data_IF_419095658030
#
_entry.id   IF_419095658030
#
_cell.length_a   1.000
_cell.length_b   1.000
_cell.length_c   1.000
_cell.angle_alpha   90.00
_cell.angle_beta   90.00
_cell.angle_gamma   90.00
#
_symmetry.space_group_name_H-M   'P 1'
#
loop_
_entity.id
_entity.type
_entity.pdbx_description
1 polymer ?
#
# COMPACT_ATOMS: atom_id res chain seq x y z
N UNK A 1 18.27 -1.04 5.93
CA UNK A 1 17.35 -1.40 7.67
C UNK A 1 17.94 -1.85 8.16
N UNK A 2 17.51 -3.65 8.01
CA UNK A 2 17.85 -4.65 8.83
C UNK A 2 19.52 -4.48 9.72
N UNK A 3 20.30 -4.01 9.09
CA UNK A 3 21.71 -3.62 9.56
C UNK A 3 21.46 -2.65 10.95
N UNK A 4 21.07 -1.33 10.74
CA UNK A 4 20.87 -0.62 11.75
C UNK A 4 19.69 -0.65 12.49
N UNK A 5 18.79 -1.37 12.25
CA UNK A 5 17.74 -2.40 13.31
C UNK A 5 18.05 -3.34 14.27
N UNK A 6 18.82 -4.25 14.05
CA UNK A 6 19.74 -4.96 14.72
C UNK A 6 20.87 -4.91 14.72
N UNK A 7 21.86 -4.05 14.98
CA UNK A 7 22.83 -3.50 15.23
C UNK A 7 23.23 -2.27 16.00
N UNK A 8 22.19 -1.36 16.17
CA UNK A 8 22.19 -0.58 16.83
C UNK A 8 20.61 0.02 17.34
N UNK A 9 19.00 -0.04 16.92
CA UNK A 9 18.00 0.51 17.21
C UNK A 9 18.02 -0.62 18.44
N UNK A 10 17.64 -1.91 18.33
CA UNK A 10 17.78 -3.08 19.67
C UNK A 10 18.47 -2.89 20.40
N UNK A 11 19.77 -2.66 20.30
CA UNK A 11 20.95 -2.59 21.17
C UNK A 11 20.97 -1.55 21.92
N UNK A 12 20.15 -0.17 21.54
CA UNK A 12 19.97 1.02 21.76
C UNK A 12 18.57 1.22 23.07
N UNK A 13 17.54 0.21 22.20
CA UNK A 13 16.51 -0.30 23.11
C UNK A 13 16.10 -0.48 24.29
N UNK A 14 17.10 -1.85 24.12
CA UNK A 14 17.36 -2.67 24.93
C UNK A 14 18.12 -2.06 26.29
N UNK A 15 19.03 -1.40 25.99
CA UNK A 15 20.19 -0.86 27.03
C UNK A 15 19.24 0.57 27.89
N UNK A 16 18.66 1.18 27.12
CA UNK A 16 18.63 2.53 27.64
C UNK A 16 16.45 2.76 28.06
N UNK A 17 15.95 2.08 27.41
CA UNK A 17 14.71 2.21 27.12
C UNK A 17 13.52 1.04 27.49
N UNK A 18 14.28 -0.19 28.20
CA UNK A 18 13.38 -0.88 28.38
C UNK A 18 12.63 -0.99 29.72
N UNK A 19 13.02 -0.29 30.28
CA UNK A 19 12.76 0.05 31.86
C UNK A 19 11.12 0.94 31.32
N UNK A 20 11.11 1.86 30.41
CA UNK A 20 10.28 2.49 30.37
C UNK A 20 8.54 1.93 29.71
N UNK A 21 8.80 0.26 29.36
CA UNK A 21 7.72 -0.76 29.48
C UNK A 21 8.41 -2.26 29.72
N UNK A 22 7.05 -1.97 30.84
CA UNK A 22 7.19 -3.07 31.86
C UNK A 22 6.61 -4.39 31.32
N UNK A 23 5.98 -4.56 30.55
CA UNK A 23 5.13 -5.41 30.46
C UNK A 23 5.74 -6.11 29.62
N UNK A 24 6.74 -4.94 28.70
CA UNK A 24 7.42 -5.71 27.27
C UNK A 24 8.98 -6.22 27.73
N UNK A 25 9.30 -5.70 29.21
CA UNK A 25 10.51 -6.18 30.11
C UNK A 25 9.98 -7.42 30.34
N UNK A 26 8.97 -7.53 31.10
CA UNK A 26 8.47 -9.19 31.77
C UNK A 26 8.65 -10.15 30.51
N UNK A 27 8.26 -9.80 29.15
CA UNK A 27 7.86 -10.71 28.78
C UNK A 27 9.09 -11.14 28.02
N UNK A 28 10.33 -10.34 28.03
CA UNK A 28 11.46 -10.93 27.57
C UNK A 28 12.31 -11.42 28.98
N UNK A 29 11.84 -11.71 29.80
CA UNK A 29 12.76 -11.86 30.93
C UNK A 29 13.24 -13.48 30.92
N UNK A 30 14.32 -13.70 30.79
CA UNK A 30 14.97 -14.85 31.14
C UNK A 30 14.78 -15.21 29.46
N UNK A 31 14.15 -14.72 28.36
CA UNK A 31 14.39 -15.13 26.35
C UNK A 31 15.43 -15.00 26.33
N UNK A 32 15.76 -15.77 24.95
CA UNK A 32 17.30 -15.96 24.22
C UNK A 32 17.45 -14.74 24.15
N UNK A 33 18.66 -13.99 23.44
CA UNK A 33 18.89 -13.19 22.95
C UNK A 33 18.32 -12.72 21.23
N UNK A 34 18.42 -14.13 20.73
CA UNK A 34 17.32 -13.71 19.50
C UNK A 34 15.71 -13.52 19.84
N UNK A 35 14.99 -13.94 20.32
CA UNK A 35 13.62 -13.90 20.58
C UNK A 35 13.44 -12.23 21.53
N UNK A 36 14.59 -11.98 22.29
CA UNK A 36 14.34 -10.49 23.31
C UNK A 36 14.57 -9.63 21.41
N UNK A 37 15.47 -9.88 20.70
CA UNK A 37 15.47 -8.94 19.50
C UNK A 37 14.01 -8.76 18.70
N UNK A 38 13.99 -10.75 18.49
CA UNK A 38 12.69 -10.73 17.91
C UNK A 38 11.21 -9.76 18.57
N UNK A 39 11.37 -9.52 20.06
CA UNK A 39 10.27 -9.22 20.80
C UNK A 39 10.97 -7.55 20.83
N UNK A 40 11.18 -6.85 20.96
CA UNK A 40 12.18 -5.72 20.65
C UNK A 40 11.89 -4.84 19.49
N UNK A 41 12.16 -6.11 18.48
CA UNK A 41 11.59 -5.36 16.67
C UNK A 41 10.42 -5.33 16.42
N UNK A 42 9.97 -6.49 16.94
CA UNK A 42 8.13 -6.32 16.39
C UNK A 42 7.41 -5.26 17.27
N UNK A 43 7.85 -4.94 18.40
CA UNK A 43 7.03 -4.34 19.37
C UNK A 43 7.89 -2.81 19.44
N UNK A 44 8.52 -2.58 18.76
CA UNK A 44 9.11 -0.70 18.18
C UNK A 44 9.96 -0.58 17.66
N UNK A 45 10.66 -1.36 16.82
CA UNK A 45 11.60 -0.98 15.69
C UNK A 45 10.94 -0.93 14.49
N UNK A 46 10.25 -1.67 14.23
CA UNK A 46 9.30 -1.96 12.84
C UNK A 46 8.83 -0.23 12.68
N UNK A 47 7.94 0.62 13.74
CA UNK A 47 7.45 2.18 13.95
C UNK A 47 8.59 2.95 13.67
N UNK A 48 9.58 2.81 14.19
CA UNK A 48 11.20 3.30 13.52
C UNK A 48 11.09 3.39 11.82
N UNK A 49 11.16 1.60 11.43
CA UNK A 49 11.05 2.08 9.93
C UNK A 49 10.50 2.36 9.22
N UNK A 50 8.94 2.28 9.65
CA UNK A 50 7.75 2.74 9.15
C UNK A 50 7.85 4.83 8.98
N UNK A 51 8.89 5.32 9.97
CA UNK A 51 8.81 6.93 10.22
C UNK A 51 9.76 7.20 8.91
N UNK A 52 10.85 5.98 8.96
CA UNK A 52 12.17 6.13 7.52
C UNK A 52 11.36 6.23 6.33
N UNK A 53 10.60 4.88 6.24
CA UNK A 53 9.82 4.66 4.88
C UNK A 53 9.12 5.93 4.72
N UNK A 54 8.27 6.55 5.27
CA UNK A 54 7.45 7.99 5.52
C UNK A 54 8.31 9.32 4.86
N UNK A 55 9.35 9.44 5.57
CA UNK A 55 10.30 10.34 5.29
C UNK A 55 10.55 9.83 3.95
N UNK A 56 11.60 8.70 3.64
CA UNK A 56 11.71 8.88 2.25
C UNK A 56 10.83 8.94 1.12
N UNK A 57 9.32 8.37 1.50
CA UNK A 57 8.28 8.34 0.19
C UNK A 57 7.85 9.66 0.08
N UNK A 58 7.98 10.61 1.03
CA UNK A 58 7.28 12.24 0.71
C UNK A 58 9.12 12.66 -0.15
N UNK A 59 10.05 12.17 0.75
CA UNK A 59 11.41 12.73 -0.22
C UNK A 59 11.44 12.39 -1.52
N UNK A 60 11.08 10.80 -1.80
CA UNK A 60 10.74 10.80 -3.25
C UNK A 60 10.05 11.17 -4.32
N UNK A 61 8.78 11.71 -3.56
CA UNK A 61 7.32 12.43 -4.44
C UNK A 61 8.64 13.84 -4.78
N UNK A 62 8.98 14.75 -3.34
CA UNK A 62 9.66 15.92 -3.61
C UNK A 62 10.79 15.43 -4.44
N UNK A 63 11.35 14.39 -4.64
CA UNK A 63 12.85 14.61 -5.76
C UNK A 63 12.18 14.60 -7.51
N UNK A 64 11.46 13.94 -7.32
CA UNK A 64 10.33 13.45 -8.30
C UNK A 64 9.35 14.39 -8.61
N UNK A 65 9.38 15.44 -7.88
CA UNK A 65 8.30 16.83 -8.38
C UNK A 65 8.77 17.46 -9.39
N UNK A 66 9.61 17.46 -10.33
CA UNK A 66 9.74 18.04 -11.64
C UNK A 66 9.06 17.35 -12.67
N UNK A 67 9.47 16.18 -12.55
CA UNK A 67 8.59 15.26 -13.41
C UNK A 67 7.78 14.78 -13.45
N UNK A 68 6.98 14.50 -11.88
CA UNK A 68 5.85 14.37 -12.06
C UNK A 68 4.60 15.50 -12.40
N UNK A 69 5.44 17.18 -12.44
CA UNK A 69 4.23 18.14 -12.97
C UNK A 69 4.75 18.56 -14.39
N UNK A 70 5.94 17.82 -14.77
CA UNK A 70 6.52 17.61 -16.80
C UNK A 70 5.04 16.78 -16.97
N UNK A 71 4.69 15.31 -16.38
CA UNK A 71 3.75 14.13 -16.77
C UNK A 71 2.64 14.92 -16.50
N UNK A 72 1.77 15.47 -15.88
CA UNK A 72 0.77 16.31 -15.24
C UNK A 72 0.54 16.46 -16.24
N UNK A 73 1.53 17.99 -16.69
CA UNK A 73 1.26 19.21 -17.26
C UNK A 73 0.79 18.74 -19.05
N UNK A 74 2.04 17.47 -19.36
CA UNK A 74 2.06 16.77 -20.94
C UNK A 74 0.70 16.09 -20.86
N UNK A 75 0.38 15.27 -19.63
CA UNK A 75 -0.93 14.47 -20.05
C UNK A 75 -2.27 15.16 -20.45
N UNK A 76 -2.19 16.49 -19.39
CA UNK A 76 -3.36 17.29 -19.50
C UNK A 76 -3.23 18.13 -20.31
N UNK A 77 -2.73 18.53 -21.32
CA UNK A 77 -2.29 18.86 -22.56
C UNK A 77 -2.59 18.03 -23.53
N UNK A 78 -2.16 17.27 -23.79
CA UNK A 78 -2.90 16.16 -24.74
C UNK A 78 -4.07 15.39 -24.77
N UNK A 79 -4.60 15.81 -23.41
CA UNK A 79 -6.39 15.45 -23.17
C UNK A 79 -6.79 16.58 -24.04
N UNK A 80 -6.28 18.27 -23.99
CA UNK A 80 -6.75 19.06 -24.51
C UNK A 80 -6.65 19.29 -26.19
N UNK A 81 -5.89 18.31 -26.66
CA UNK A 81 -5.21 18.32 -28.06
C UNK A 81 -5.50 17.03 -28.88
N UNK A 82 -6.32 16.58 -28.07
CA UNK A 82 -7.08 15.35 -28.16
C UNK A 82 -8.49 16.05 -29.76
N UNK A 83 -8.96 16.98 -29.75
CA UNK A 83 -9.23 17.53 -30.59
C UNK A 83 -9.01 18.31 -31.81
N UNK A 84 -7.29 18.44 -31.60
CA UNK A 84 -6.62 18.72 -32.89
C UNK A 84 -5.24 18.23 -32.95
N UNK A 85 -5.31 18.00 -34.06
CA UNK A 85 -3.46 17.46 -34.88
C UNK A 85 -3.21 16.48 -34.45
N UNK A 86 -2.73 15.13 -35.17
CA UNK A 86 -1.36 14.68 -35.11
C UNK A 86 -1.33 13.16 -35.23
N UNK A 87 -1.13 12.33 -35.99
CA UNK A 87 -0.17 10.88 -35.97
C UNK A 87 0.35 10.67 -34.61
N UNK A 88 -0.02 10.31 -33.39
CA UNK A 88 0.97 9.32 -32.65
C UNK A 88 1.45 7.94 -33.10
N UNK A 89 2.86 8.13 -33.06
CA UNK A 89 3.57 7.28 -33.31
C UNK A 89 2.34 5.91 -32.26
N UNK A 90 2.21 4.30 -33.11
CA UNK A 90 1.90 3.53 -32.58
C UNK A 90 2.42 2.68 -31.39
N UNK A 91 3.64 3.01 -30.98
CA UNK A 91 4.42 2.98 -29.87
C UNK A 91 4.25 4.38 -28.58
N UNK A 92 3.65 4.68 -28.94
CA UNK A 92 3.41 6.00 -27.94
C UNK A 92 2.03 6.29 -27.64
N UNK A 93 1.14 5.54 -28.14
CA UNK A 93 -0.44 5.51 -27.65
C UNK A 93 -0.50 4.83 -26.25
N UNK A 94 -0.82 6.23 -25.89
CA UNK A 94 -1.43 6.19 -24.21
C UNK A 94 -2.55 5.95 -24.18
N UNK A 95 -3.46 5.62 -22.86
CA UNK A 95 -4.94 5.66 -22.94
C UNK A 95 -5.30 7.06 -22.30
N UNK A 96 -6.33 7.64 -22.96
CA UNK A 96 -6.78 8.59 -23.16
C UNK A 96 -6.97 9.27 -21.85
N UNK A 97 -6.23 10.21 -21.31
CA UNK A 97 -6.04 10.70 -19.70
C UNK A 97 -7.92 10.94 -19.63
N UNK A 98 -8.96 11.25 -20.20
CA UNK A 98 -10.31 11.39 -20.26
C UNK A 98 -10.95 10.04 -19.49
N UNK A 99 -10.81 8.93 -19.96
CA UNK A 99 -11.10 7.61 -19.64
C UNK A 99 -10.57 7.27 -18.48
N UNK A 100 -9.09 7.56 -18.11
CA UNK A 100 -8.58 7.80 -16.43
C UNK A 100 -9.10 8.15 -15.62
N UNK A 101 -9.52 9.55 -16.19
CA UNK A 101 -9.54 10.16 -15.16
C UNK A 101 -11.47 9.80 -14.58
N UNK A 102 -11.82 9.13 -15.45
CA UNK A 102 -13.53 8.75 -15.77
C UNK A 102 -13.38 7.18 -14.78
N UNK A 103 -12.55 6.11 -15.29
CA UNK A 103 -12.27 5.39 -14.28
C UNK A 103 -11.89 6.03 -13.06
N UNK A 104 -10.82 6.33 -12.63
CA UNK A 104 -10.34 6.79 -11.15
C UNK A 104 -12.07 7.40 -10.47
N UNK A 105 -13.10 7.77 -10.83
CA UNK A 105 -13.54 8.64 -10.24
C UNK A 105 -14.68 6.99 -10.17
N UNK A 106 -15.18 6.33 -11.39
CA UNK A 106 -15.83 5.24 -11.43
C UNK A 106 -15.50 4.14 -10.18
N UNK A 107 -13.93 4.24 -9.98
CA UNK A 107 -13.86 3.51 -8.85
C UNK A 107 -13.48 4.04 -7.61
N UNK A 108 -13.30 5.06 -7.47
CA UNK A 108 -13.40 6.07 -6.07
C UNK A 108 -14.59 5.72 -5.32
N UNK A 109 -15.88 6.29 -6.08
CA UNK A 109 -17.23 6.17 -5.51
C UNK A 109 -17.72 5.11 -4.90
N UNK A 110 -17.32 3.67 -5.62
CA UNK A 110 -18.03 2.55 -4.49
C UNK A 110 -17.11 2.50 -3.50
N UNK A 111 -16.00 2.24 -3.51
CA UNK A 111 -14.95 2.57 -2.21
C UNK A 111 -15.21 3.43 -1.33
N UNK A 112 -15.86 5.02 -1.55
CA UNK A 112 -16.70 5.48 -0.46
C UNK A 112 -17.55 5.19 -0.12
N UNK A 113 -18.72 4.46 -0.91
CA UNK A 113 -19.33 3.98 -0.47
C UNK A 113 -20.00 2.86 0.05
N UNK A 114 -18.80 1.92 -0.03
CA UNK A 114 -18.08 1.03 0.89
C UNK A 114 -17.80 0.89 1.81
N UNK A 115 -17.40 2.06 2.07
CA UNK A 115 -16.29 2.72 3.39
C UNK A 115 -17.52 3.65 4.34
N UNK A 116 -18.51 3.89 3.43
CA UNK A 116 -19.94 4.92 4.10
C UNK A 116 -21.16 3.30 5.12
N UNK A 117 -21.08 2.40 4.35
CA UNK A 117 -21.50 1.14 4.62
C UNK A 117 -20.80 0.56 5.63
N UNK A 118 -19.77 0.56 5.69
CA UNK A 118 -18.54 -0.32 6.93
C UNK A 118 -19.15 0.84 8.35
N UNK A 119 -18.55 2.01 7.95
CA UNK A 119 -17.93 2.93 9.54
C UNK A 119 -19.80 4.19 9.49
N UNK A 120 -20.71 3.75 9.04
CA UNK A 120 -21.88 3.95 8.66
C UNK A 120 -21.82 6.18 9.11
N UNK A 121 -20.82 6.51 8.67
CA UNK A 121 -20.91 8.47 9.48
C UNK A 121 -19.53 8.42 8.04
N UNK A 122 -20.41 9.89 7.56
CA UNK A 122 -19.63 10.10 6.52
C UNK A 122 -18.76 11.31 6.99
N UNK A 123 -18.73 12.12 8.39
CA UNK A 123 -17.66 12.69 8.91
C UNK A 123 -15.75 11.74 9.00
N UNK A 124 -16.04 10.45 8.96
CA UNK A 124 -15.03 9.42 9.12
C UNK A 124 -15.03 9.03 8.04
N UNK A 125 -16.12 8.68 6.76
CA UNK A 125 -16.04 7.75 5.54
C UNK A 125 -15.25 8.67 4.20
N UNK A 126 -15.51 10.04 4.13
CA UNK A 126 -15.09 10.93 3.36
C UNK A 126 -13.75 11.28 3.52
N UNK A 127 -13.12 11.52 4.86
CA UNK A 127 -11.07 11.92 5.19
C UNK A 127 -10.83 9.90 4.48
N UNK A 128 -11.23 8.94 5.14
CA UNK A 128 -11.00 7.78 4.71
C UNK A 128 -10.46 7.98 3.36
N UNK A 129 -11.79 7.83 2.53
CA UNK A 129 -11.49 7.96 1.27
C UNK A 129 -10.37 9.27 0.65
N UNK A 130 -10.28 10.34 1.17
CA UNK A 130 -9.25 11.36 0.57
C UNK A 130 -7.76 10.43 1.33
N UNK A 131 -7.73 10.07 2.50
CA UNK A 131 -6.53 9.44 3.24
C UNK A 131 -6.28 8.41 2.05
N UNK A 132 -6.78 7.26 1.44
CA UNK A 132 -7.01 6.27 0.68
C UNK A 132 -6.07 6.86 -0.32
N UNK A 133 -6.98 7.47 -1.26
CA UNK A 133 -6.55 8.90 -2.74
C UNK A 133 -5.19 9.22 -2.19
N UNK A 134 -4.91 10.12 -1.85
CA UNK A 134 -3.56 10.62 -1.13
C UNK A 134 -2.62 9.68 -1.11
N UNK A 135 -2.79 8.55 0.05
CA UNK A 135 -1.48 7.63 0.50
C UNK A 135 -1.27 6.57 -0.49
N UNK A 136 -2.66 6.60 -1.43
CA UNK A 136 -2.38 5.27 -2.81
C UNK A 136 -1.57 6.59 -4.01
N UNK A 137 -2.04 8.02 -4.56
CA UNK A 137 -1.11 8.35 -4.94
C UNK A 137 0.37 8.87 -4.85
N UNK A 138 0.39 9.01 -3.15
CA UNK A 138 1.83 9.07 -2.82
C UNK A 138 3.16 8.26 -2.62
N UNK A 139 1.91 6.94 -2.40
CA UNK A 139 3.03 5.72 -1.86
C UNK A 139 2.83 4.30 -3.60
N UNK A 140 1.95 4.78 -4.54
CA UNK A 140 2.19 4.24 -5.80
C UNK A 140 2.99 5.03 -6.75
N UNK A 141 3.42 6.66 -6.39
CA UNK A 141 4.30 7.11 -6.86
C UNK A 141 6.11 6.41 -6.49
N UNK A 142 6.34 6.19 -5.69
CA UNK A 142 7.63 5.72 -4.91
C UNK A 142 7.36 3.97 -5.38
N UNK A 143 6.61 3.50 -5.57
CA UNK A 143 6.79 2.09 -5.51
C UNK A 143 6.97 1.79 -7.08
N UNK A 144 6.50 2.74 -8.04
CA UNK A 144 6.38 3.18 -9.21
C UNK A 144 7.59 3.12 -9.62
N UNK A 145 8.43 4.34 -8.90
CA UNK A 145 9.74 4.84 -9.44
C UNK A 145 9.98 3.27 -8.91
N UNK A 146 10.64 3.07 -7.72
CA UNK A 146 11.68 1.93 -6.66
C UNK A 146 11.60 0.81 -7.82
N UNK A 147 10.26 0.62 -8.54
CA UNK A 147 10.41 -0.48 -9.07
C UNK A 147 10.71 -0.69 -10.67
N UNK A 148 10.67 0.59 -10.77
CA UNK A 148 11.58 1.04 -12.48
C UNK A 148 13.10 1.03 -12.86
N UNK A 149 13.18 1.07 -11.38
CA UNK A 149 14.79 1.43 -11.25
C UNK A 149 15.68 0.26 -10.74
N UNK A 150 14.83 -0.52 -9.94
CA UNK A 150 15.54 -1.50 -9.01
C UNK A 150 14.73 -2.97 -9.09
N UNK A 151 13.77 -3.33 -9.46
CA UNK A 151 12.59 -4.35 -10.05
C UNK A 151 11.38 -4.21 -9.05
N UNK A 152 10.50 -4.96 -9.29
CA UNK A 152 9.35 -5.21 -8.24
C UNK A 152 9.47 -5.70 -7.01
N UNK A 153 10.73 -7.30 -7.29
CA UNK A 153 11.34 -7.73 -6.01
C UNK A 153 11.27 -6.81 -5.25
N UNK A 154 12.45 -5.84 -5.44
CA UNK A 154 12.69 -4.50 -4.54
C UNK A 154 11.74 -3.38 -3.84
N UNK A 155 10.42 -3.93 -4.27
CA UNK A 155 9.48 -2.65 -4.15
C UNK A 155 8.74 -2.92 -2.43
N UNK A 156 9.03 -1.73 -1.53
CA UNK A 156 9.09 -2.00 -0.26
C UNK A 156 7.66 -2.16 -0.16
N UNK A 157 6.28 -2.75 -0.76
CA UNK A 157 5.12 -2.89 -0.45
C UNK A 157 4.45 -2.95 1.01
N UNK A 158 5.15 -4.21 0.97
CA UNK A 158 5.00 -4.17 2.97
C UNK A 158 5.50 -3.22 4.15
N UNK A 159 6.34 -2.51 3.39
CA UNK A 159 6.58 -1.51 4.27
C UNK A 159 5.61 -0.11 4.23
N UNK A 160 4.89 -0.05 2.75
CA UNK A 160 4.04 1.14 2.45
C UNK A 160 2.90 0.51 3.01
N UNK A 161 2.54 -0.79 2.88
CA UNK A 161 1.50 -0.96 3.78
C UNK A 161 0.59 -0.70 5.17
N UNK A 162 2.18 -1.12 5.85
CA UNK A 162 2.42 -0.81 7.53
C UNK A 162 2.00 0.73 7.58
N UNK A 163 3.05 1.81 6.44
CA UNK A 163 3.48 2.90 6.73
C UNK A 163 1.98 3.27 6.57
N UNK A 164 0.89 3.18 5.27
CA UNK A 164 -0.36 3.51 4.84
C UNK A 164 -1.12 3.21 6.70
N UNK A 165 -1.48 1.93 7.09
CA UNK A 165 -1.85 1.85 8.39
C UNK A 165 -1.82 2.72 9.64
N UNK A 166 -0.75 2.48 9.92
CA UNK A 166 0.05 3.98 10.66
C UNK A 166 -0.49 4.85 10.97
N UNK A 167 -0.19 5.65 9.98
CA UNK A 167 -0.78 6.74 9.41
C UNK A 167 -2.51 6.93 9.57
N UNK A 168 -3.00 6.63 8.68
CA UNK A 168 -4.65 5.93 9.13
C UNK A 168 -5.33 5.97 10.38
N UNK A 169 -4.38 5.02 10.84
CA UNK A 169 -4.50 4.88 12.32
C UNK A 169 -4.68 5.99 13.29
N UNK A 170 -3.49 6.27 13.04
CA UNK A 170 -3.45 7.94 13.73
C UNK A 170 -4.29 9.15 13.03
N UNK A 171 -4.83 9.45 12.09
CA UNK A 171 -5.53 9.85 12.00
C UNK A 171 -6.77 9.75 12.77
N UNK A 172 -7.72 8.57 12.51
CA UNK A 172 -8.68 7.62 12.75
C UNK A 172 -8.85 7.64 14.22
N UNK A 173 -7.46 7.62 14.72
CA UNK A 173 -7.67 8.04 16.35
C UNK A 173 -7.85 8.99 16.67
N UNK A 174 -7.33 10.18 15.98
CA UNK A 174 -8.02 11.50 16.30
C UNK A 174 -8.92 12.14 15.81
N UNK A 175 -10.17 10.93 15.39
CA UNK A 175 -11.74 11.45 14.57
C UNK A 175 -12.28 10.78 15.52
N UNK A 176 -11.70 9.08 15.54
CA UNK A 176 -13.27 8.55 16.42
C UNK A 176 -12.57 8.27 17.62
N UNK A 177 -11.22 8.40 18.02
CA UNK A 177 -11.40 8.13 19.69
C UNK A 177 -10.18 6.89 19.47
N UNK A 178 -9.78 6.94 20.36
CA UNK A 178 -8.63 5.41 20.56
C UNK A 178 -9.44 4.01 20.77
N UNK A 179 -10.17 4.36 21.50
CA UNK A 179 -11.05 3.03 22.05
C UNK A 179 -12.12 2.52 20.87
N UNK A 180 -12.22 3.55 19.73
CA UNK A 180 -13.23 2.60 18.32
C UNK A 180 -13.25 1.31 18.02
N UNK A 181 -13.83 0.49 18.22
CA UNK A 181 -13.72 -1.03 17.25
C UNK A 181 -14.11 -0.55 15.88
N UNK A 182 -14.25 0.52 15.45
CA UNK A 182 -14.16 0.68 14.01
C UNK A 182 -13.25 1.21 13.14
N UNK A 183 -12.42 1.93 14.30
CA UNK A 183 -10.82 2.41 14.25
C UNK A 183 -9.58 1.54 12.80
N UNK A 184 -9.63 0.24 13.57
CA UNK A 184 -9.14 -0.41 13.30
C UNK A 184 -9.18 -1.16 11.61
N UNK A 185 -10.45 -1.37 11.70
CA UNK A 185 -10.79 -1.76 10.47
C UNK A 185 -10.55 -0.98 9.84
N UNK A 186 -11.24 0.24 9.77
CA UNK A 186 -11.34 1.41 8.63
C UNK A 186 -9.43 1.61 8.28
N UNK A 187 -8.79 1.18 9.16
CA UNK A 187 -7.27 2.03 8.79
C UNK A 187 -7.09 0.43 7.77
N UNK A 188 -7.15 -0.81 8.16
CA UNK A 188 -7.16 -1.85 7.44
C UNK A 188 -6.95 -1.62 6.15
N UNK A 189 -8.75 -1.31 5.61
CA UNK A 189 -9.60 -1.11 4.69
C UNK A 189 -8.57 -0.26 3.92
N UNK A 190 -8.19 0.61 4.07
CA UNK A 190 -7.50 1.95 3.88
C UNK A 190 -6.03 1.48 3.04
N UNK A 191 -5.33 0.66 4.36
CA UNK A 191 -3.87 0.04 3.83
C UNK A 191 -3.97 -0.81 2.81
N UNK A 192 -5.20 -1.98 2.89
CA UNK A 192 -5.23 -2.82 1.95
C UNK A 192 -5.35 -2.45 0.31
N UNK A 193 -6.37 -1.19 0.39
CA UNK A 193 -6.45 -0.86 -0.98
C UNK A 193 -5.33 -0.08 -1.27
N UNK A 194 -4.72 0.38 -0.73
CA UNK A 194 -2.69 1.34 -1.11
C UNK A 194 -2.03 0.55 -1.13
N UNK A 195 -1.77 -0.75 -0.31
CA UNK A 195 -1.01 -2.10 -0.64
C UNK A 195 -1.34 -2.44 -2.23
N UNK A 196 -2.37 -2.70 -2.57
CA UNK A 196 -2.81 -3.32 -3.78
C UNK A 196 -2.26 -2.10 -5.27
N UNK A 197 -2.86 -1.16 -4.65
CA UNK A 197 -2.52 0.22 -5.58
C UNK A 197 -1.02 -0.07 -5.67
N UNK A 198 -0.32 0.19 -5.02
CA UNK A 198 1.03 0.08 -5.07
C UNK A 198 1.74 -0.89 -5.64
N UNK A 199 1.53 -2.28 -5.56
CA UNK A 199 2.15 -3.83 -5.96
C UNK A 199 1.58 -3.26 -7.65
N UNK A 200 0.55 -3.01 -7.80
CA UNK A 200 -0.08 -2.99 -9.12
C UNK A 200 0.69 -1.66 -10.01
N UNK A 201 1.09 -0.52 -9.73
CA UNK A 201 1.31 0.38 -9.99
C UNK A 201 2.99 0.20 -10.60
N UNK A 202 3.57 -0.10 -9.05
CA UNK A 202 4.90 -1.11 -9.87
C UNK A 202 5.28 -1.80 -10.57
N UNK A 203 4.44 -2.41 -10.75
CA UNK A 203 4.33 -3.72 -11.69
C UNK A 203 3.96 -3.38 -13.13
N UNK A 204 2.96 -2.19 -13.12
CA UNK A 204 2.92 -1.51 -14.60
C UNK A 204 4.03 -0.61 -14.87
N UNK A 205 4.85 -0.01 -13.95
CA UNK A 205 5.57 1.08 -14.47
C UNK A 205 6.68 0.09 -15.15
N UNK A 206 7.15 -1.41 -14.22
CA UNK A 206 8.31 -2.72 -15.46
C UNK A 206 7.50 -3.06 -16.38
N UNK A 207 6.15 -2.95 -16.84
CA UNK A 207 5.66 -3.64 -17.93
C UNK A 207 6.01 -2.97 -18.93
N UNK A 208 5.69 -1.39 -18.29
CA UNK A 208 5.41 -0.15 -19.74
C UNK A 208 7.10 -0.04 -20.04
N UNK A 209 7.84 -0.58 -19.32
CA UNK A 209 9.52 0.04 -19.54
C UNK A 209 9.83 -1.02 -20.17
N UNK A 210 9.83 -2.55 -20.24
CA UNK A 210 9.55 -3.66 -21.30
C UNK A 210 9.40 -3.62 -22.42
N UNK A 211 7.68 -3.20 -22.31
CA UNK A 211 6.79 -3.24 -23.18
C UNK A 211 7.92 -1.69 -24.13
N UNK A 212 8.64 -0.32 -23.82
CA UNK A 212 8.69 0.45 -23.97
C UNK A 212 10.30 0.02 -25.30
N UNK A 213 10.88 -0.63 -24.52
CA UNK A 213 12.12 -1.75 -24.85
C UNK A 213 11.92 -2.64 -25.94
N UNK A 214 10.92 -3.49 -26.17
CA UNK A 214 10.40 -4.17 -26.95
C UNK A 214 9.62 -3.91 -28.33
N UNK A 215 9.08 -2.72 -28.12
CA UNK A 215 8.48 -1.60 -29.27
C UNK A 215 7.19 -2.05 -28.80
N UNK A 216 6.45 -2.04 -27.98
CA UNK A 216 4.68 -2.72 -27.80
C UNK A 216 4.57 -1.60 -27.75
N UNK A 217 2.87 -1.20 -28.06
CA UNK A 217 1.89 -0.18 -27.65
C UNK A 217 1.56 -0.26 -25.81
N UNK A 218 1.68 1.29 -25.65
CA UNK A 218 1.19 1.35 -24.08
C UNK A 218 -0.14 0.50 -23.72
N UNK A 219 -1.06 1.48 -24.72
CA UNK A 219 -2.38 1.22 -24.24
C UNK A 219 -2.74 -0.43 -23.97
N UNK A 220 -2.22 -1.21 -24.83
CA UNK A 220 -2.36 -2.84 -24.97
C UNK A 220 -2.07 -3.14 -23.66
N UNK A 221 -0.57 -2.89 -23.38
CA UNK A 221 -0.25 -3.19 -21.63
C UNK A 221 -1.15 -3.08 -20.44
N UNK A 222 -1.54 -1.66 -20.73
CA UNK A 222 -2.54 -1.30 -19.55
C UNK A 222 -3.90 -2.19 -19.94
N UNK A 223 -4.70 -1.51 -20.91
CA UNK A 223 -5.85 -2.74 -20.87
C UNK A 223 -5.58 -4.64 -20.27
N UNK A 224 -4.74 -5.04 -20.98
CA UNK A 224 -4.24 -6.40 -20.36
C UNK A 224 -3.80 -6.63 -18.99
N UNK A 225 -3.06 -5.41 -18.53
CA UNK A 225 -3.23 -5.46 -16.92
C UNK A 225 -4.30 -4.87 -15.93
N UNK A 226 -5.23 -4.24 -16.67
CA UNK A 226 -7.02 -3.95 -16.03
C UNK A 226 -7.66 -5.71 -15.86
N UNK A 227 -7.50 -6.69 -17.34
CA UNK A 227 -7.95 -7.39 -17.18
C UNK A 227 -7.70 -8.51 -16.40
N UNK A 228 -6.07 -8.83 -16.36
CA UNK A 228 -5.11 -9.58 -15.67
C UNK A 228 -5.75 -8.87 -13.75
N UNK A 229 -6.05 -7.88 -13.63
CA UNK A 229 -6.68 -7.78 -12.31
C UNK A 229 -7.85 -7.84 -11.54
N UNK A 230 -8.72 -7.24 -12.68
CA UNK A 230 -10.16 -8.27 -12.63
C UNK A 230 -10.29 -9.02 -12.62
N UNK A 231 -10.01 -10.29 -13.43
CA UNK A 231 -9.65 -11.74 -13.57
C UNK A 231 -9.37 -12.24 -12.24
N UNK A 232 -8.06 -11.45 -11.87
CA UNK A 232 -7.82 -12.04 -10.44
C UNK A 232 -8.61 -11.56 -9.01
N UNK A 233 -9.07 -10.54 -8.82
CA UNK A 233 -9.94 -10.03 -7.69
C UNK A 233 -11.53 -11.02 -8.15
N UNK A 234 -11.42 -11.43 -9.12
CA UNK A 234 -13.20 -12.77 -9.17
C UNK A 234 -12.76 -13.33 -8.93
N UNK A 235 -11.59 -14.23 -8.84
CA UNK A 235 -11.16 -15.60 -8.49
C UNK A 235 -10.69 -15.81 -7.12
N UNK A 236 -9.84 -14.58 -7.06
CA UNK A 236 -9.17 -14.67 -5.03
C UNK A 236 -10.63 -14.47 -4.05
N UNK A 237 -11.58 -13.54 -4.38
CA UNK A 237 -12.40 -13.97 -3.28
C UNK A 237 -13.40 -14.96 -3.27
N UNK A 238 -13.82 -16.18 -4.47
CA UNK A 238 -14.37 -16.90 -4.07
C UNK A 238 -13.47 -17.84 -3.27
N UNK A 239 -12.14 -18.34 -3.82
CA UNK A 239 -11.28 -18.81 -3.15
C UNK A 239 -10.54 -18.70 -2.17
N UNK A 240 -10.52 -17.69 -1.38
CA UNK A 240 -10.50 -17.25 0.00
C UNK A 240 -11.46 -17.53 1.02
N UNK A 241 -12.43 -17.52 0.02
CA UNK A 241 -13.86 -17.82 1.51
C UNK A 241 -13.85 -18.97 1.34
N UNK A 242 -13.88 -19.93 0.17
CA UNK A 242 -13.93 -21.36 0.04
C UNK A 242 -12.85 -21.72 1.40
N UNK A 243 -11.43 -21.19 1.19
CA UNK A 243 -10.31 -21.44 2.59
C UNK A 243 -10.77 -21.09 4.02
N UNK A 244 -11.50 -20.22 3.59
CA UNK A 244 -11.87 -19.49 4.99
C UNK A 244 -13.15 -20.50 5.61
N UNK A 245 -14.05 -20.93 5.06
CA UNK A 245 -14.70 -21.94 5.30
C UNK A 245 -14.59 -23.67 5.82
N UNK A 246 -13.73 -24.15 4.81
CA UNK A 246 -13.05 -25.38 5.03
C UNK A 246 -11.65 -25.00 5.80
N UNK A 247 -10.82 -24.24 6.59
CA UNK A 247 -10.01 -24.42 7.53
C UNK A 247 -9.81 -23.55 8.56
N UNK A 248 -10.78 -21.99 8.02
CA UNK A 248 -10.66 -21.26 9.44
C UNK A 248 -8.90 -20.13 8.74
N UNK A 249 -9.28 -18.68 8.87
CA UNK A 249 -8.12 -18.02 9.12
C UNK A 249 -7.34 -17.21 9.95
N UNK A 250 -6.31 -17.71 11.00
CA UNK A 250 -5.83 -16.81 12.25
C UNK A 250 -5.47 -17.62 13.15
N UNK A 251 -6.05 -17.55 14.42
CA UNK A 251 -5.80 -18.46 15.57
C UNK A 251 -6.11 -19.58 15.22
N UNK A 252 -5.88 -20.86 15.78
CA UNK A 252 -6.95 -21.84 16.20
C UNK A 252 -7.80 -21.82 16.38
N UNK A 253 -9.38 -21.97 16.28
CA UNK A 253 -10.73 -22.04 17.11
C UNK A 253 -10.89 -23.29 17.01
N UNK A 254 -11.54 -23.80 17.84
CA UNK A 254 -12.65 -24.96 18.28
C UNK A 254 -12.79 -25.82 17.04
N UNK A 255 -13.39 -24.56 16.30
CA UNK A 255 -14.27 -25.04 14.97
C UNK A 255 -13.05 -25.63 13.91
N UNK A 256 -11.78 -25.20 14.06
CA UNK A 256 -10.69 -24.92 13.08
C UNK A 256 -9.23 -25.14 13.58
N UNK A 257 -9.00 -26.36 14.46
CA UNK A 257 -8.18 -26.07 15.03
C UNK A 257 -6.51 -26.19 14.29
N UNK A 258 -7.00 -26.45 12.84
CA UNK A 258 -5.81 -26.83 12.12
C UNK A 258 -5.86 -25.05 11.25
N UNK A 259 -6.03 -23.87 11.52
CA UNK A 259 -5.83 -23.13 11.14
C UNK A 259 -5.07 -22.30 10.09
N UNK A 260 -5.22 -22.07 8.79
CA UNK A 260 -4.28 -21.67 8.02
C UNK A 260 -3.88 -20.15 8.45
N UNK A 261 -2.35 -19.44 8.38
CA UNK A 261 -1.69 -18.46 8.95
C UNK A 261 -2.84 -17.42 8.09
N UNK A 262 -2.75 -16.24 8.57
CA UNK A 262 -3.13 -14.89 7.84
C UNK A 262 -2.60 -14.85 6.99
N UNK A 263 -2.80 -14.37 5.41
CA UNK A 263 -1.56 -13.86 4.90
C UNK A 263 -0.56 -12.65 4.93
N UNK A 264 0.06 -12.47 4.98
CA UNK A 264 1.43 -11.79 5.18
C UNK A 264 1.71 -10.84 3.99
N UNK A 265 1.39 -9.97 3.88
CA UNK A 265 2.29 -8.80 2.40
C UNK A 265 3.66 -9.18 2.83
N UNK A 266 4.14 -10.20 1.83
CA UNK A 266 5.75 -10.43 1.63
C UNK A 266 6.16 -8.96 1.03
#
# INVERSE_FOLDING_TARGET
>A
GSILSWQFAIPIYHMFFLDSDPVLAAKIAGASAADVGGAIWSAKVRYLGVGTMLIGGVWTLFSLRKSLLSGVKSGLAAARKSAAVGEVAETDRDLPMKWMLVALVGFVLPLLLLYQAIVGNWFVSVPMTIIMIVAGFLFVSVSAYLAGLIGSSNNPVSGITISTILFASAVLVLMLGRDSPIGAVAAIMIGAVVCCAAAVGGDNLQDLKAGYIVGATPWKQQLMLGIGAFSCALIMAPVLNLLAAAYGIGAPTPEHPNSLAAPHPH
#
